data_IF_246310982249
#
_entry.id   IF_246310982249
#
_cell.length_a   1.000
_cell.length_b   1.000
_cell.length_c   1.000
_cell.angle_alpha   90.00
_cell.angle_beta   90.00
_cell.angle_gamma   90.00
#
_symmetry.space_group_name_H-M   'P 1'
#
loop_
_entity.id
_entity.type
_entity.pdbx_description
1 polymer ?
#
# COMPACT_ATOMS: atom_id res chain seq x y z
N UNK A 1 -12.85 -23.43 -24.10
CA UNK A 1 -12.16 -23.77 -22.61
C UNK A 1 -11.24 -22.79 -22.45
N UNK A 2 -12.32 -21.47 -21.37
CA UNK A 2 -11.91 -21.13 -20.90
C UNK A 2 -10.72 -20.80 -19.67
N UNK A 3 -9.34 -20.41 -19.85
CA UNK A 3 -8.72 -20.65 -18.98
C UNK A 3 -8.46 -19.40 -17.99
N UNK A 4 -9.27 -20.01 -16.93
CA UNK A 4 -9.42 -19.25 -15.67
C UNK A 4 -7.80 -18.64 -14.78
N UNK A 5 -7.41 -17.84 -14.79
CA UNK A 5 -6.29 -17.60 -14.06
C UNK A 5 -6.23 -18.23 -12.56
N UNK A 6 -5.82 -19.18 -12.59
CA UNK A 6 -4.88 -19.62 -10.59
C UNK A 6 -4.79 -18.13 -9.91
N UNK A 7 -5.93 -18.12 -8.88
CA UNK A 7 -5.63 -16.87 -7.90
C UNK A 7 -4.42 -16.74 -7.20
N UNK A 8 -3.51 -16.00 -7.29
CA UNK A 8 -2.22 -15.93 -6.66
C UNK A 8 -2.21 -15.74 -4.97
N UNK A 9 -1.41 -17.21 -4.90
CA UNK A 9 -1.23 -17.83 -3.67
C UNK A 9 -0.78 -16.47 -2.49
N UNK A 10 -0.93 -15.98 -1.75
CA UNK A 10 -0.55 -15.61 -0.69
C UNK A 10 0.60 -16.35 0.02
N UNK A 11 1.55 -15.58 0.63
CA UNK A 11 2.44 -16.65 1.44
C UNK A 11 2.20 -16.08 2.84
N UNK A 12 3.17 -16.66 4.20
CA UNK A 12 3.08 -16.72 5.27
C UNK A 12 3.49 -15.12 5.42
N UNK A 13 4.80 -15.15 5.06
CA UNK A 13 5.71 -13.83 4.85
C UNK A 13 4.53 -12.94 4.28
N UNK A 14 4.13 -12.42 3.20
CA UNK A 14 3.30 -11.60 2.90
C UNK A 14 2.67 -11.55 3.28
N UNK A 15 1.30 -12.06 4.32
CA UNK A 15 0.20 -12.21 4.93
C UNK A 15 1.17 -11.49 6.68
N UNK A 16 2.11 -11.71 6.94
CA UNK A 16 3.16 -11.25 8.11
C UNK A 16 3.30 -9.62 7.37
N UNK A 17 3.69 -9.28 6.65
CA UNK A 17 4.21 -8.12 6.07
C UNK A 17 2.71 -7.08 5.80
N UNK A 18 1.57 -7.79 5.07
CA UNK A 18 0.59 -6.86 5.62
C UNK A 18 -0.21 -6.52 6.41
N UNK A 19 -0.09 -7.56 7.92
CA UNK A 19 -0.37 -7.28 9.40
C UNK A 19 0.53 -6.15 9.80
N UNK A 20 1.17 -6.40 9.54
CA UNK A 20 2.63 -5.13 10.05
C UNK A 20 1.66 -4.06 9.52
N UNK A 21 1.43 -4.00 8.23
CA UNK A 21 0.95 -2.46 7.56
C UNK A 21 0.22 -2.36 7.98
N UNK A 22 -0.90 -2.97 8.31
CA UNK A 22 -2.09 -3.25 8.99
C UNK A 22 -1.88 -2.25 10.52
N UNK A 23 -1.00 -2.54 11.04
CA UNK A 23 -0.78 -2.72 12.59
C UNK A 23 -0.51 -0.90 13.13
N UNK A 24 0.17 -0.64 11.74
CA UNK A 24 1.17 0.87 11.48
C UNK A 24 0.03 1.65 10.93
N UNK A 25 -0.53 1.43 10.34
CA UNK A 25 -1.93 2.36 9.61
C UNK A 25 -2.80 2.74 10.78
N UNK A 26 -3.11 1.32 11.08
CA UNK A 26 -4.12 1.53 12.42
C UNK A 26 -3.52 2.05 13.89
N UNK A 27 -2.50 2.35 13.80
CA UNK A 27 -2.04 2.72 15.54
C UNK A 27 -1.51 4.25 15.17
N UNK A 28 -2.10 5.05 14.07
CA UNK A 28 -1.98 6.33 13.46
C UNK A 28 -2.25 7.25 12.90
N UNK A 29 -4.29 7.06 13.45
CA UNK A 29 -5.18 8.14 12.23
C UNK A 29 -4.92 9.00 12.49
N UNK A 30 -4.68 9.72 11.62
CA UNK A 30 -5.22 11.15 10.87
C UNK A 30 -6.41 11.15 10.82
N UNK A 31 -6.25 12.64 10.70
CA UNK A 31 -7.92 13.40 9.95
C UNK A 31 -8.00 13.32 8.50
N UNK A 32 -9.47 13.69 7.93
CA UNK A 32 -9.48 13.57 6.86
C UNK A 32 -8.74 14.98 5.84
N UNK A 33 -7.93 14.82 4.88
CA UNK A 33 -7.23 15.39 4.11
C UNK A 33 -5.62 16.11 5.00
N UNK A 34 -5.74 15.54 6.11
CA UNK A 34 -4.56 16.21 6.60
C UNK A 34 -3.74 14.34 7.11
N UNK A 35 -4.15 13.52 6.21
CA UNK A 35 -2.82 12.02 6.45
C UNK A 35 -1.55 12.17 5.73
N UNK A 36 -0.70 13.07 6.15
CA UNK A 36 0.61 13.27 6.02
C UNK A 36 1.50 11.98 6.08
N UNK A 37 1.37 11.69 7.34
CA UNK A 37 2.27 10.31 7.82
C UNK A 37 1.90 9.03 6.90
N UNK A 38 0.30 8.78 7.23
CA UNK A 38 -0.30 7.67 6.26
C UNK A 38 0.50 7.90 4.58
N UNK A 39 0.05 9.00 4.09
CA UNK A 39 0.45 9.31 2.40
C UNK A 39 2.31 9.07 2.47
N UNK A 40 3.40 9.52 3.42
CA UNK A 40 4.37 9.36 3.15
C UNK A 40 5.18 7.58 3.53
N UNK A 41 4.01 7.18 4.56
CA UNK A 41 4.17 5.41 4.57
C UNK A 41 4.19 4.61 3.55
N UNK A 42 2.78 5.16 2.66
CA UNK A 42 2.33 4.59 1.85
C UNK A 42 3.51 5.29 0.06
N UNK A 43 3.96 6.34 -0.04
CA UNK A 43 4.80 6.40 -1.01
C UNK A 43 6.16 5.45 -0.68
N UNK A 44 6.86 5.72 0.18
CA UNK A 44 7.95 5.10 0.76
C UNK A 44 7.60 3.34 0.67
N UNK A 45 6.62 3.06 0.67
CA UNK A 45 6.64 1.32 0.12
C UNK A 45 6.35 1.51 -0.96
N UNK A 46 5.49 1.78 -1.70
CA UNK A 46 5.20 1.34 -2.93
C UNK A 46 6.96 1.76 -3.90
N UNK A 47 7.39 2.88 -3.44
CA UNK A 47 8.72 3.27 -4.44
C UNK A 47 9.78 1.85 -4.13
N UNK A 48 9.71 1.53 -2.67
CA UNK A 48 10.70 0.48 -2.55
C UNK A 48 10.51 -0.90 -2.65
N UNK A 49 9.07 -1.30 -3.68
CA UNK A 49 8.40 -2.25 -4.55
C UNK A 49 9.08 -1.89 -5.96
N UNK A 50 9.64 -0.72 -6.13
CA UNK A 50 10.01 -0.78 -7.39
C UNK A 50 9.50 -0.01 -8.53
N UNK A 51 8.32 0.94 -7.98
CA UNK A 51 7.09 1.37 -8.96
C UNK A 51 7.30 3.17 -8.77
N UNK A 52 6.78 3.50 -10.12
CA UNK A 52 6.96 4.97 -10.35
C UNK A 52 5.65 4.86 -9.78
N UNK A 53 6.15 6.04 -8.56
CA UNK A 53 5.27 6.74 -7.16
C UNK A 53 4.56 8.38 -7.50
N UNK A 54 4.06 9.06 -7.72
CA UNK A 54 3.22 10.39 -7.75
C UNK A 54 2.32 10.71 -6.91
N UNK A 55 2.54 11.75 -5.85
CA UNK A 55 1.55 12.18 -5.10
C UNK A 55 -0.25 13.13 -5.71
N UNK A 56 -0.93 13.13 -5.35
CA UNK A 56 -2.19 13.49 -5.81
C UNK A 56 -3.05 14.16 -4.45
N UNK A 57 -3.99 15.22 -5.46
CA UNK A 57 -5.25 15.42 -4.43
C UNK A 57 -4.68 15.83 -3.02
N UNK A 58 -3.94 16.23 -3.12
CA UNK A 58 -3.23 16.57 -1.08
C UNK A 58 -2.53 15.56 -0.82
N UNK A 59 -3.15 14.85 -0.21
CA UNK A 59 -2.41 13.46 0.39
C UNK A 59 -2.81 12.16 -0.53
N UNK A 60 -3.50 11.56 -1.17
CA UNK A 60 -3.06 10.95 -2.99
C UNK A 60 -1.79 10.10 -2.93
N UNK A 61 -1.49 9.11 -2.93
CA UNK A 61 -0.73 8.49 -3.77
C UNK A 61 -1.35 7.27 -4.68
N UNK A 62 0.36 7.71 -5.70
CA UNK A 62 -0.56 6.79 -7.23
C UNK A 62 0.73 5.77 -7.47
N UNK A 63 0.67 4.34 -7.25
CA UNK A 63 1.95 3.61 -8.04
C UNK A 63 1.12 3.22 -9.12
N UNK A 64 2.39 3.06 -10.38
CA UNK A 64 2.48 2.39 -11.55
C UNK A 64 2.95 1.21 -11.65
N UNK A 65 2.30 0.33 -12.37
CA UNK A 65 2.65 -1.15 -12.34
C UNK A 65 2.86 -1.95 -13.90
#
# INVERSE_FOLDING_TARGET
MSNIPQPLKMTEAMAADLLDTYKHLHGSPELSMQEQQTAAYLAARLEALGLEVFRCGGTGVVGVL
#
